data_IF_530124381603
#
_entry.id   IF_530124381603
#
_cell.length_a   1.000
_cell.length_b   1.000
_cell.length_c   1.000
_cell.angle_alpha   90.00
_cell.angle_beta   90.00
_cell.angle_gamma   90.00
#
_symmetry.space_group_name_H-M   'P 1'
#
loop_
_entity.id
_entity.type
_entity.pdbx_description
1 polymer ?
#
# COMPACT_ATOMS: atom_id res chain seq x y z
N UNK A 1 0.44 -1.24 35.69
CA UNK A 1 1.10 -1.10 34.40
C UNK A 1 0.02 -1.52 33.03
N UNK A 2 -0.69 -0.61 32.61
CA UNK A 2 -1.54 -1.23 31.33
C UNK A 2 -0.65 -1.04 30.29
N UNK A 3 -0.45 -2.37 29.72
CA UNK A 3 -0.34 -2.60 28.52
C UNK A 3 -0.93 -1.82 27.39
N UNK A 4 -0.88 -0.94 26.97
CA UNK A 4 -1.02 -0.69 25.63
C UNK A 4 -1.08 -1.46 24.71
N UNK A 5 -2.08 -2.26 24.03
CA UNK A 5 -2.17 -2.72 22.96
C UNK A 5 -2.15 -1.90 21.64
N UNK A 6 -0.62 -1.98 21.33
CA UNK A 6 -0.43 -1.61 19.73
C UNK A 6 -1.53 -2.44 18.83
N UNK A 7 -2.21 -1.01 18.52
CA UNK A 7 -3.25 -1.52 17.70
C UNK A 7 -2.44 -1.53 16.14
N UNK A 8 -2.67 -3.05 16.17
CA UNK A 8 -2.15 -3.16 14.36
C UNK A 8 -2.53 -2.59 13.47
N UNK A 9 -1.84 -2.03 12.15
CA UNK A 9 -2.74 -1.47 11.37
C UNK A 9 -3.13 -2.74 10.63
N UNK A 10 -2.56 -3.88 10.07
CA UNK A 10 -3.13 -4.78 9.88
C UNK A 10 -4.61 -5.21 10.61
N UNK A 11 -4.55 -5.21 11.93
CA UNK A 11 -5.94 -5.51 12.45
C UNK A 11 -7.42 -4.55 12.11
N UNK A 12 -6.66 -3.30 11.56
CA UNK A 12 -7.82 -2.37 12.10
C UNK A 12 -7.54 -1.51 10.69
N UNK A 13 -8.74 -0.58 9.98
CA UNK A 13 -8.93 0.29 9.28
C UNK A 13 -9.49 -0.33 7.76
N UNK A 14 -9.29 -0.02 6.52
CA UNK A 14 -9.98 -0.11 5.48
C UNK A 14 -9.65 -0.83 5.01
N UNK A 15 -8.44 -1.82 5.25
CA UNK A 15 -8.24 -2.99 4.08
C UNK A 15 -8.68 -3.91 5.09
N UNK A 16 -8.78 -3.79 6.36
CA UNK A 16 -9.33 -4.91 7.42
C UNK A 16 -11.17 -4.86 7.68
N UNK A 17 -11.24 -3.99 7.04
CA UNK A 17 -12.94 -3.23 6.66
C UNK A 17 -13.65 -4.32 5.84
N UNK A 18 -12.29 -4.08 4.72
CA UNK A 18 -12.98 -4.42 2.86
C UNK A 18 -13.17 -6.22 3.16
N UNK A 19 -12.10 -6.85 4.08
CA UNK A 19 -12.33 -8.66 4.48
C UNK A 19 -13.26 -8.70 5.23
N UNK A 20 -13.25 -7.81 6.54
CA UNK A 20 -14.29 -8.21 7.35
C UNK A 20 -16.23 -7.99 7.19
N UNK A 21 -15.63 -6.58 6.56
CA UNK A 21 -17.10 -6.23 6.29
C UNK A 21 -18.17 -6.89 4.92
N UNK A 22 -16.93 -7.06 3.99
CA UNK A 22 -17.47 -6.85 2.63
C UNK A 22 -17.10 -8.88 2.54
N UNK A 23 -16.45 -9.67 2.92
CA UNK A 23 -16.85 -11.08 3.19
C UNK A 23 -17.33 -11.80 4.41
N UNK A 24 -18.46 -11.87 4.78
CA UNK A 24 -18.71 -12.51 6.05
C UNK A 24 -18.85 -14.16 6.07
N UNK A 25 -17.65 -14.32 7.20
CA UNK A 25 -17.14 -15.88 6.73
C UNK A 25 -15.48 -15.81 6.55
N UNK A 26 -15.31 -15.13 5.89
CA UNK A 26 -13.87 -15.01 5.37
C UNK A 26 -12.74 -15.08 6.57
N UNK A 27 -11.89 -15.75 7.22
CA UNK A 27 -11.14 -15.60 7.81
C UNK A 27 -9.84 -15.00 8.00
N UNK A 28 -10.11 -13.63 7.84
CA UNK A 28 -9.03 -12.67 7.45
C UNK A 28 -7.79 -12.79 8.27
N UNK A 29 -6.31 -12.96 7.77
CA UNK A 29 -4.98 -13.63 8.60
C UNK A 29 -4.90 -11.73 8.32
N UNK A 30 -4.33 -11.12 9.57
CA UNK A 30 -4.10 -9.51 9.61
C UNK A 30 -2.62 -9.69 9.12
N UNK A 31 -2.03 -10.67 9.41
CA UNK A 31 -0.54 -11.11 9.66
C UNK A 31 0.06 -10.99 8.26
N UNK A 32 -0.49 -11.12 7.39
CA UNK A 32 -0.64 -11.46 6.26
C UNK A 32 -0.42 -10.18 5.01
N UNK A 33 -0.29 -10.42 4.06
CA UNK A 33 -0.44 -8.99 3.17
C UNK A 33 -1.75 -9.07 2.27
N UNK A 34 -1.98 -7.59 2.38
CA UNK A 34 -3.52 -7.78 1.80
C UNK A 34 -4.01 -7.99 0.29
N UNK A 35 -2.68 -8.50 -0.50
CA UNK A 35 -2.54 -9.00 -1.66
C UNK A 35 -2.39 -10.13 -1.46
N UNK A 36 -2.02 -10.94 -0.78
CA UNK A 36 -1.97 -12.52 -0.25
C UNK A 36 -3.42 -12.44 0.29
N UNK A 37 -3.72 -11.79 1.35
CA UNK A 37 -5.15 -12.41 1.69
C UNK A 37 -6.51 -12.24 0.44
N UNK A 38 -6.03 -11.54 -0.12
CA UNK A 38 -7.08 -11.18 -1.50
C UNK A 38 -7.35 -12.25 -2.09
N UNK A 39 -5.60 -12.89 -2.41
CA UNK A 39 -5.61 -13.79 -3.46
C UNK A 39 -6.20 -15.49 -2.72
N UNK A 40 -6.11 -15.61 -1.61
CA UNK A 40 -6.95 -16.57 -0.30
C UNK A 40 -8.33 -16.42 -0.58
N UNK A 41 -8.65 -15.09 -0.23
CA UNK A 41 -10.14 -14.78 -0.44
C UNK A 41 -10.79 -15.15 -2.31
N UNK A 42 -10.20 -14.70 -2.85
CA UNK A 42 -10.38 -15.51 -4.84
C UNK A 42 -10.86 -17.24 -4.03
N UNK A 43 -9.52 -17.88 -4.02
CA UNK A 43 -9.13 -19.44 -3.98
C UNK A 43 -10.47 -19.91 -2.29
N UNK A 44 -10.74 -19.90 -1.38
CA UNK A 44 -10.75 -20.14 -0.79
C UNK A 44 -12.36 -19.75 -0.21
N UNK A 45 -12.68 -18.86 -0.33
CA UNK A 45 -13.86 -18.38 -0.43
C UNK A 45 -15.14 -18.03 -1.25
N UNK A 46 -14.68 -17.21 -2.16
CA UNK A 46 -15.04 -17.06 -3.70
C UNK A 46 -14.99 -18.22 -4.29
N UNK A 47 -14.22 -19.05 -4.81
CA UNK A 47 -13.96 -20.37 -5.23
C UNK A 47 -13.57 -19.41 -6.79
N UNK A 48 -12.85 -18.53 -7.27
CA UNK A 48 -12.78 -17.76 -8.61
C UNK A 48 -10.79 -18.01 -8.82
N UNK A 49 -10.54 -17.82 -9.88
CA UNK A 49 -8.67 -17.61 -10.17
C UNK A 49 -8.82 -16.70 -10.25
N UNK A 50 -7.96 -15.69 -9.01
CA UNK A 50 -7.02 -14.55 -9.02
C UNK A 50 -6.75 -14.15 -10.53
N UNK A 51 -6.08 -14.85 -11.25
CA UNK A 51 -5.56 -14.77 -11.80
C UNK A 51 -6.04 -14.38 -13.40
N UNK A 52 -7.49 -14.65 -13.04
CA UNK A 52 -8.44 -14.60 -14.55
C UNK A 52 -9.09 -13.29 -14.42
N UNK A 53 -8.05 -11.98 -15.27
CA UNK A 53 -8.56 -10.93 -15.04
C UNK A 53 -10.07 -10.33 -15.86
N UNK A 54 -10.32 -10.96 -16.40
CA UNK A 54 -11.47 -11.22 -17.59
C UNK A 54 -13.03 -11.17 -16.08
N UNK A 55 -12.62 -12.36 -15.45
CA UNK A 55 -14.09 -12.53 -14.14
C UNK A 55 -14.21 -11.37 -14.01
N UNK A 56 -15.92 -11.35 -13.50
CA UNK A 56 -16.07 -9.81 -12.98
C UNK A 56 -16.05 -9.81 -11.42
N UNK A 57 -15.92 -10.87 -11.03
CA UNK A 57 -15.88 -11.19 -9.19
C UNK A 57 -14.33 -10.69 -9.27
N UNK A 58 -13.10 -11.23 -9.79
CA UNK A 58 -12.06 -11.01 -9.98
C UNK A 58 -11.59 -9.65 -9.89
N UNK A 59 -12.39 -9.11 -10.94
CA UNK A 59 -12.48 -7.16 -11.20
C UNK A 59 -12.60 -6.89 -9.85
N UNK A 60 -14.39 -6.84 -9.81
CA UNK A 60 -14.90 -6.15 -8.57
C UNK A 60 -13.82 -6.46 -7.33
N UNK A 61 -13.19 -7.33 -6.89
CA UNK A 61 -12.94 -7.61 -5.53
C UNK A 61 -11.86 -6.63 -5.43
N UNK A 62 -10.95 -6.93 -6.48
CA UNK A 62 -9.45 -6.20 -6.82
C UNK A 62 -9.67 -4.96 -6.47
N UNK A 63 -10.77 -4.13 -7.51
CA UNK A 63 -10.99 -2.70 -7.30
C UNK A 63 -11.24 -2.43 -5.80
N UNK A 64 -12.08 -3.19 -5.31
CA UNK A 64 -12.45 -2.99 -3.75
C UNK A 64 -11.59 -3.29 -3.09
N UNK A 65 -10.64 -3.77 -3.13
CA UNK A 65 -8.79 -4.02 -2.70
C UNK A 65 -8.36 -2.54 -3.14
N UNK A 66 -8.34 -2.32 -4.00
CA UNK A 66 -7.79 -0.93 -4.05
C UNK A 66 -7.83 -0.18 -3.61
N UNK A 67 -9.47 -0.32 -3.34
CA UNK A 67 -10.09 1.57 -3.20
C UNK A 67 -9.54 1.64 -1.80
N UNK A 68 -9.56 0.28 -0.87
CA UNK A 68 -9.10 0.19 0.40
C UNK A 68 -7.73 0.42 0.87
N UNK A 69 -6.81 -0.14 -0.07
CA UNK A 69 -5.35 0.44 0.29
C UNK A 69 -5.45 1.31 -0.15
N UNK A 70 -5.83 2.32 -0.66
CA UNK A 70 -5.92 3.66 -1.13
C UNK A 70 -6.14 4.92 0.64
N UNK A 71 -7.42 4.15 0.76
CA UNK A 71 -8.10 4.83 2.24
C UNK A 71 -7.05 4.40 3.02
N UNK A 72 -6.08 3.67 3.20
CA UNK A 72 -5.82 3.02 4.47
C UNK A 72 -4.50 4.00 4.35
N UNK A 73 -3.57 4.34 3.09
CA UNK A 73 -2.67 5.00 3.39
C UNK A 73 -3.08 6.62 3.38
N UNK A 74 -4.14 7.07 3.00
CA UNK A 74 -4.67 8.17 3.67
C UNK A 74 -4.78 8.45 4.60
N UNK A 75 -5.35 7.53 5.44
CA UNK A 75 -5.75 7.30 6.96
C UNK A 75 -4.19 7.39 7.71
N UNK A 76 -3.34 6.98 7.08
CA UNK A 76 -1.96 7.07 7.66
C UNK A 76 -0.68 7.73 7.42
N UNK A 77 -0.94 8.55 6.12
CA UNK A 77 0.25 9.33 5.88
C UNK A 77 -0.63 10.94 5.30
N UNK A 78 -2.11 10.65 5.46
CA UNK A 78 -2.47 12.02 4.47
C UNK A 78 -3.11 11.47 3.10
N UNK A 79 -3.41 13.20 2.98
CA UNK A 79 -3.91 13.18 1.26
C UNK A 79 -3.56 14.74 1.06
N UNK A 80 -2.70 15.18 1.44
CA UNK A 80 -2.05 16.56 1.05
C UNK A 80 -0.79 16.50 0.72
N UNK A 81 -0.42 17.06 -0.46
CA UNK A 81 1.37 17.10 -0.70
C UNK A 81 2.06 18.60 -0.42
N UNK A 82 0.96 19.48 0.13
CA UNK A 82 1.40 20.68 0.63
C UNK A 82 1.87 20.45 1.97
N UNK A 83 1.14 19.34 2.26
CA UNK A 83 1.71 19.05 4.30
C UNK A 83 3.07 18.47 4.36
N UNK A 84 4.11 19.44 5.11
CA UNK A 84 5.68 18.92 5.43
C UNK A 84 5.34 17.80 6.31
N UNK A 85 4.64 18.00 7.39
CA UNK A 85 4.71 16.63 8.31
C UNK A 85 4.34 15.07 7.43
N UNK A 86 3.15 15.49 6.92
CA UNK A 86 3.16 14.16 5.90
C UNK A 86 3.99 13.41 5.27
N UNK A 87 4.95 14.35 4.75
CA UNK A 87 6.54 14.09 3.64
C UNK A 87 7.57 13.88 4.49
N UNK A 88 7.73 14.49 6.09
CA UNK A 88 8.37 13.97 7.14
C UNK A 88 8.32 12.69 7.44
N UNK A 89 6.61 12.59 8.02
CA UNK A 89 6.34 11.37 8.17
C UNK A 89 6.72 9.96 7.35
N UNK A 90 6.20 10.13 5.83
CA UNK A 90 7.35 9.15 4.87
C UNK A 90 8.59 8.97 5.18
N UNK A 91 9.10 10.19 5.51
CA UNK A 91 10.92 10.49 4.98
C UNK A 91 11.69 9.17 6.55
N UNK A 92 10.54 9.11 7.75
CA UNK A 92 11.02 8.80 8.82
C UNK A 92 10.57 6.97 8.59
N UNK A 93 9.50 6.83 8.14
CA UNK A 93 8.70 5.80 7.87
C UNK A 93 9.63 4.59 6.58
N UNK A 94 10.36 5.46 5.87
CA UNK A 94 11.13 4.76 5.14
C UNK A 94 13.11 4.64 5.31
N UNK A 95 12.80 5.20 6.62
CA UNK A 95 14.18 5.76 6.85
C UNK A 95 15.28 6.04 6.61
N UNK A 96 15.30 7.24 5.45
CA UNK A 96 15.89 8.53 5.07
C UNK A 96 15.78 9.79 6.06
N UNK A 97 16.66 10.61 5.36
CA UNK A 97 17.26 12.26 6.27
C UNK A 97 15.17 12.47 6.38
N UNK A 98 15.18 13.44 7.02
CA UNK A 98 14.11 13.97 7.55
C UNK A 98 14.36 15.48 7.13
N UNK A 99 14.04 16.47 6.07
CA UNK A 99 14.07 17.51 5.60
C UNK A 99 13.36 18.38 6.59
N UNK A 100 13.11 19.85 6.86
CA UNK A 100 12.34 20.74 7.27
C UNK A 100 11.65 21.52 5.82
N UNK A 101 12.11 21.66 4.62
CA UNK A 101 11.36 21.62 3.51
C UNK A 101 10.71 20.05 2.70
N UNK A 102 9.67 21.37 1.78
CA UNK A 102 8.74 19.79 1.34
C UNK A 102 9.49 19.26 0.18
N UNK A 103 10.12 20.29 -0.33
CA UNK A 103 10.89 19.93 -2.13
C UNK A 103 12.10 19.14 -1.40
N UNK A 104 12.88 19.38 -0.59
CA UNK A 104 13.93 18.39 0.18
C UNK A 104 13.36 16.83 0.26
N UNK A 105 12.46 16.78 1.17
CA UNK A 105 11.77 15.61 1.50
C UNK A 105 11.05 15.24 0.26
N UNK A 106 10.39 15.00 -0.88
CA UNK A 106 9.78 15.30 -2.05
C UNK A 106 11.13 14.46 -2.68
N UNK A 107 12.51 15.41 -2.73
CA UNK A 107 14.11 15.04 -3.51
C UNK A 107 14.36 13.34 -3.07
N UNK A 108 14.26 13.34 -1.63
CA UNK A 108 14.80 12.36 -0.68
C UNK A 108 14.01 11.47 -1.11
N UNK A 109 12.68 11.14 -1.25
CA UNK A 109 11.82 9.87 -1.66
C UNK A 109 11.84 9.73 -3.27
N UNK A 110 12.02 10.84 -3.82
CA UNK A 110 12.09 10.64 -5.13
C UNK A 110 13.48 9.36 -5.44
N UNK A 111 14.37 9.79 -4.88
CA UNK A 111 15.88 9.08 -4.96
C UNK A 111 16.03 7.26 -4.45
N UNK A 112 14.70 7.62 -3.40
CA UNK A 112 14.23 5.82 -2.86
C UNK A 112 13.52 5.48 -3.39
N UNK A 113 13.31 3.86 -4.24
CA UNK A 113 12.23 3.45 -4.48
C UNK A 113 12.29 2.08 -3.37
N UNK A 114 10.84 2.54 -3.43
CA UNK A 114 9.95 1.22 -2.34
C UNK A 114 8.61 1.16 -2.97
N UNK A 115 8.24 -0.26 -2.80
CA UNK A 115 7.17 -0.25 -2.76
C UNK A 115 5.82 0.19 -2.08
N UNK A 116 5.10 0.98 -2.12
CA UNK A 116 3.80 1.72 -1.52
C UNK A 116 3.03 1.01 -0.49
N UNK A 117 2.78 -0.16 -1.33
CA UNK A 117 1.83 -1.19 -0.82
C UNK A 117 2.51 -2.05 0.62
N UNK A 118 3.75 -2.18 0.35
CA UNK A 118 4.39 -2.32 1.38
C UNK A 118 4.88 -1.24 2.27
N UNK A 119 5.13 0.12 2.54
CA UNK A 119 4.92 0.62 3.29
C UNK A 119 4.01 1.23 3.75
N UNK A 120 2.62 1.13 3.26
CA UNK A 120 1.36 1.72 3.89
C UNK A 120 1.11 0.28 5.01
N UNK A 121 1.56 -1.36 4.90
CA UNK A 121 1.34 -1.85 5.25
C UNK A 121 2.08 -2.64 6.54
N UNK A 122 3.12 -1.28 6.47
CA UNK A 122 4.18 -2.08 7.87
C UNK A 122 3.63 -1.55 9.35
N UNK A 123 3.90 -2.60 10.00
CA UNK A 123 3.97 -2.21 11.37
C UNK A 123 4.85 -1.18 12.25
N UNK A 124 4.50 -1.22 13.21
CA UNK A 124 5.58 -0.13 14.15
C UNK A 124 6.86 -1.61 14.96
N UNK A 125 7.91 -1.48 14.88
CA UNK A 125 9.07 -2.09 15.07
C UNK A 125 8.99 -3.19 13.78
N UNK A 126 8.63 -2.74 12.55
CA UNK A 126 8.97 -3.68 11.26
C UNK A 126 10.45 -3.06 11.20
N UNK A 127 10.65 -4.12 10.04
CA UNK A 127 11.78 -3.09 9.66
C UNK A 127 11.83 -2.40 8.37
N UNK A 128 12.88 -1.46 8.11
CA UNK A 128 12.67 -0.22 6.87
C UNK A 128 12.23 -0.72 5.87
N UNK A 129 11.50 -0.72 5.08
CA UNK A 129 10.80 -1.36 3.60
C UNK A 129 11.97 -1.74 2.54
N UNK A 130 12.12 -2.54 1.78
CA UNK A 130 12.97 -2.66 0.88
C UNK A 130 12.99 -1.33 -0.09
N UNK A 131 14.40 -1.14 -0.16
CA UNK A 131 14.67 0.25 -1.12
C UNK A 131 15.26 -0.58 -2.26
N UNK A 132 14.53 -0.80 -3.70
CA UNK A 132 14.65 -1.04 -5.20
C UNK A 132 16.34 -0.03 -5.29
N UNK A 133 17.20 -0.67 -5.82
CA UNK A 133 18.10 0.14 -6.58
C UNK A 133 17.60 0.63 -8.03
N UNK A 134 16.77 0.75 -8.60
CA UNK A 134 15.88 1.01 -9.97
C UNK A 134 14.71 0.99 -9.76
N UNK A 135 13.47 1.90 -10.36
CA UNK A 135 12.23 1.80 -10.68
C UNK A 135 12.32 0.61 -11.32
N UNK A 136 12.89 0.10 -12.61
CA UNK A 136 12.75 -0.99 -13.38
C UNK A 136 12.46 -2.89 -12.21
N UNK A 137 13.36 -2.18 -10.94
CA UNK A 137 13.51 -3.46 -9.85
C UNK A 137 12.07 -3.46 -9.36
N UNK A 138 11.57 -2.28 -8.74
CA UNK A 138 10.84 -1.73 -7.78
C UNK A 138 9.58 -2.40 -9.24
N UNK A 139 9.66 -2.03 -10.29
CA UNK A 139 8.40 -2.43 -10.86
C UNK A 139 7.82 -3.77 -11.22
N UNK A 140 8.89 -4.51 -11.44
CA UNK A 140 9.27 -6.11 -11.68
C UNK A 140 8.59 -6.54 -10.52
N UNK A 141 9.05 -6.61 -9.09
CA UNK A 141 8.40 -6.85 -8.18
C UNK A 141 6.97 -6.75 -7.41
N UNK A 142 7.02 -5.34 -8.09
CA UNK A 142 5.07 -5.13 -8.21
C UNK A 142 4.37 -5.85 -8.90
N UNK A 143 4.54 -6.12 -9.95
CA UNK A 143 4.25 -6.97 -10.81
C UNK A 143 4.37 -8.50 -10.72
N UNK A 144 4.73 -9.18 -10.07
CA UNK A 144 5.42 -10.19 -9.64
C UNK A 144 4.57 -10.59 -8.58
N UNK A 145 3.91 -9.59 -7.44
CA UNK A 145 3.62 -9.78 -6.04
C UNK A 145 1.64 -9.14 -6.50
N UNK A 146 1.69 -8.24 -7.42
CA UNK A 146 0.85 -7.60 -7.69
C UNK A 146 0.12 -6.68 -6.91
N UNK A 147 1.21 -6.37 -5.80
CA UNK A 147 1.54 -5.21 -4.58
C UNK A 147 1.91 -3.84 -5.98
N UNK A 148 0.28 -3.42 -5.57
CA UNK A 148 0.41 -2.09 -7.21
C UNK A 148 -0.93 -0.89 -6.91
N UNK A 149 -0.59 0.30 -6.44
CA UNK A 149 -1.38 1.21 -6.31
C UNK A 149 -2.20 1.63 -7.53
N UNK A 150 -3.27 1.84 -7.68
CA UNK A 150 -3.96 2.30 -8.75
C UNK A 150 -3.77 3.57 -9.08
N UNK A 151 -3.68 4.47 -10.28
CA UNK A 151 -2.70 5.52 -10.58
C UNK A 151 -4.04 6.77 -10.55
N UNK A 152 -5.26 6.44 -11.33
CA UNK A 152 -6.07 7.13 -11.43
C UNK A 152 -7.59 7.22 -10.49
N UNK A 153 -6.89 6.71 -9.25
CA UNK A 153 -8.33 6.76 -8.57
C UNK A 153 -8.73 7.84 -7.76
N UNK A 154 -10.02 7.95 -7.66
CA UNK A 154 -11.02 9.44 -7.53
C UNK A 154 -10.67 9.81 -5.82
N UNK A 155 -10.53 8.22 -5.11
CA UNK A 155 -10.26 9.08 -3.60
C UNK A 155 -9.07 8.98 -3.46
N UNK A 156 -7.56 8.92 -4.44
CA UNK A 156 -5.90 8.89 -3.69
C UNK A 156 -6.07 10.86 -4.13
N UNK A 157 -5.73 11.28 -2.94
CA UNK A 157 -4.96 12.27 -2.36
C UNK A 157 -3.82 12.70 -3.16
N UNK A 158 -3.46 14.18 -3.39
CA UNK A 158 -2.95 14.44 -4.20
C UNK A 158 -1.23 13.58 -3.53
N UNK A 159 -0.79 13.32 -2.23
CA UNK A 159 0.18 13.11 -1.74
C UNK A 159 0.11 11.57 -2.50
N UNK A 160 -0.44 10.69 -2.54
CA UNK A 160 -0.08 9.64 -2.81
C UNK A 160 -0.21 9.79 -4.58
N UNK A 161 -0.69 10.72 -4.98
CA UNK A 161 -0.63 10.64 -6.48
C UNK A 161 0.52 11.51 -7.13
N UNK A 162 1.22 11.90 -6.08
CA UNK A 162 2.53 12.49 -6.33
C UNK A 162 3.54 11.38 -6.43
N UNK A 163 3.47 10.27 -5.27
CA UNK A 163 4.39 9.33 -5.08
C UNK A 163 4.28 8.01 -6.02
N UNK A 164 3.29 8.24 -6.88
CA UNK A 164 3.18 6.65 -7.69
C UNK A 164 4.35 6.53 -8.96
N UNK A 165 4.81 5.45 -8.65
CA UNK A 165 6.11 5.41 -9.93
C UNK A 165 5.32 4.89 -10.96
N UNK A 166 6.34 5.11 -12.58
CA UNK A 166 5.90 4.29 -13.25
C UNK A 166 5.70 2.77 -13.29
N UNK A 167 5.17 2.06 -13.02
CA UNK A 167 5.24 0.71 -12.51
C UNK A 167 5.11 0.02 -14.25
N UNK A 168 3.93 0.38 -14.68
CA UNK A 168 3.64 -0.84 -15.81
C UNK A 168 4.63 -0.34 -17.37
N UNK A 169 5.35 0.73 -16.77
CA UNK A 169 6.56 0.97 -18.47
C UNK A 169 7.14 2.34 -17.37
N UNK A 170 7.99 1.31 -16.78
CA UNK A 170 9.33 2.07 -15.86
C UNK A 170 10.51 2.20 -17.14
N UNK A 171 11.34 3.62 -16.60
CA UNK A 171 12.11 4.16 -17.39
C UNK A 171 13.17 2.71 -17.60
N UNK A 172 14.40 2.85 -18.91
CA UNK A 172 15.58 1.78 -18.63
C UNK A 172 15.97 2.33 -17.37
N UNK A 173 17.04 1.15 -17.18
CA UNK A 173 18.28 0.87 -15.68
C UNK A 173 18.99 2.01 -16.28
#
# INVERSE_FOLDING_TARGET
MKSVQLIRIRQSGPIADFFRTRYPGFDYDPRKGAVEEWRRLCTEHLYINPDDSEEYRVRESRRSLRTAMVRQFNERFGVDDHSLLAWQALCMKINIAVPDDIAECKKALFRTHVNLVDLTEMEEGDPPPFKFPTVKALSEYSKATLKIFPRDHVEAGSLLKTLLRQINKPPPS
#
